data_IF_966812221583
#
_entry.id   IF_966812221583
#
_cell.length_a   1.000
_cell.length_b   1.000
_cell.length_c   1.000
_cell.angle_alpha   90.00
_cell.angle_beta   90.00
_cell.angle_gamma   90.00
#
_symmetry.space_group_name_H-M   'P 1'
#
loop_
_entity.id
_entity.type
_entity.pdbx_description
1 polymer ?
#
# COMPACT_ATOMS: atom_id res chain seq x y z
N UNK A 1 2.04 9.75 -7.20
CA UNK A 1 2.51 8.72 -7.29
C UNK A 1 1.86 7.54 -7.38
N UNK A 2 2.01 6.28 -8.26
CA UNK A 2 1.66 5.31 -8.52
C UNK A 2 1.74 4.23 -6.85
N UNK A 3 1.45 3.59 -6.24
CA UNK A 3 2.13 2.09 -5.15
C UNK A 3 2.63 1.21 -6.62
N UNK A 4 2.98 1.39 -7.23
CA UNK A 4 4.18 0.64 -8.32
C UNK A 4 5.36 1.47 -7.92
N UNK A 5 5.37 3.06 -7.94
CA UNK A 5 6.43 4.06 -8.30
C UNK A 5 6.89 3.64 -7.02
N UNK A 6 6.18 3.34 -5.76
CA UNK A 6 6.41 3.57 -4.34
C UNK A 6 7.46 2.49 -3.94
N UNK A 7 6.58 1.19 -4.44
CA UNK A 7 7.68 -0.41 -4.62
C UNK A 7 8.86 -0.22 -4.91
N UNK A 8 8.94 0.28 -6.27
CA UNK A 8 10.27 0.68 -7.27
C UNK A 8 11.06 1.50 -6.23
N UNK A 9 10.47 2.22 -5.56
CA UNK A 9 11.85 3.43 -4.95
C UNK A 9 11.94 2.44 -3.78
N UNK A 10 11.01 1.57 -3.01
CA UNK A 10 12.12 1.05 -1.75
C UNK A 10 12.94 0.33 -2.40
N UNK A 11 12.57 -0.80 -3.24
CA UNK A 11 13.37 -1.75 -3.98
C UNK A 11 14.94 -1.21 -4.55
N UNK A 12 14.36 0.05 -4.92
CA UNK A 12 15.80 0.52 -5.35
C UNK A 12 16.89 0.97 -4.08
N UNK A 13 16.18 1.24 -2.80
CA UNK A 13 16.58 1.98 -1.92
C UNK A 13 17.28 0.18 -1.19
N UNK A 14 16.17 -0.72 -1.20
CA UNK A 14 17.09 -1.67 -0.37
C UNK A 14 18.13 -2.28 -0.88
N UNK A 15 18.11 -2.24 -2.27
CA UNK A 15 19.21 -2.84 -3.12
C UNK A 15 20.64 -1.60 -3.32
N UNK A 16 20.34 -0.19 -3.03
CA UNK A 16 21.50 0.33 -2.92
C UNK A 16 22.28 0.24 -1.64
N UNK A 17 21.09 0.06 -0.28
CA UNK A 17 21.84 -0.03 0.89
C UNK A 17 22.50 -1.14 1.22
N UNK A 18 21.72 -2.94 0.75
CA UNK A 18 22.63 -3.80 0.09
C UNK A 18 24.06 -3.47 -0.20
N UNK A 19 24.46 -2.74 -1.33
CA UNK A 19 25.28 -2.28 -2.25
C UNK A 19 26.46 -1.69 -1.43
N UNK A 20 25.66 -0.60 -0.28
CA UNK A 20 27.00 0.34 0.66
C UNK A 20 26.94 -0.59 1.55
N UNK A 21 26.46 -1.47 2.06
CA UNK A 21 26.76 -2.66 3.18
C UNK A 21 28.19 -3.44 2.87
N UNK A 22 27.73 -4.06 1.52
CA UNK A 22 28.50 -5.08 1.10
C UNK A 22 30.05 -4.11 0.72
N UNK A 23 30.05 -2.66 0.45
CA UNK A 23 31.29 -2.29 0.17
C UNK A 23 32.15 -1.58 1.57
N UNK A 24 31.29 -1.75 2.59
CA UNK A 24 31.68 -1.29 3.84
C UNK A 24 32.29 -3.03 4.51
N UNK A 25 31.86 -3.72 4.25
CA UNK A 25 32.35 -5.21 4.57
C UNK A 25 32.80 -6.66 3.43
N UNK A 26 33.50 -5.50 2.57
CA UNK A 26 34.47 -5.82 1.74
C UNK A 26 35.07 -7.20 1.37
N UNK A 27 35.92 -7.50 2.45
CA UNK A 27 36.37 -8.52 3.19
C UNK A 27 36.01 -9.71 3.65
N UNK A 28 35.06 -9.52 4.40
CA UNK A 28 34.23 -10.26 4.89
C UNK A 28 33.38 -11.16 3.73
N UNK A 29 32.72 -9.98 2.93
CA UNK A 29 32.31 -10.88 1.51
C UNK A 29 33.28 -11.87 0.76
N UNK A 30 34.21 -11.09 0.52
CA UNK A 30 35.18 -12.06 -0.56
C UNK A 30 35.24 -13.44 0.15
N UNK A 31 36.03 -12.94 1.84
CA UNK A 31 35.82 -14.74 2.32
C UNK A 31 34.58 -15.17 3.05
N UNK A 32 33.75 -14.95 2.84
CA UNK A 32 32.22 -15.71 2.33
C UNK A 32 32.21 -16.59 0.99
N UNK A 33 32.38 -15.81 0.01
CA UNK A 33 32.73 -15.96 -1.70
C UNK A 33 33.56 -17.41 -1.42
N UNK A 34 35.06 -17.08 -0.99
CA UNK A 34 36.01 -18.01 -1.18
C UNK A 34 35.87 -19.62 -0.20
N UNK A 35 35.08 -19.16 0.92
CA UNK A 35 34.60 -20.39 1.50
C UNK A 35 33.62 -21.13 1.19
N UNK A 36 32.46 -20.53 0.32
CA UNK A 36 31.43 -21.61 -0.31
C UNK A 36 32.05 -22.48 -1.34
N UNK A 37 31.77 -23.79 -1.28
CA UNK A 37 31.82 -24.66 -2.33
C UNK A 37 31.02 -24.25 -3.79
N UNK A 38 29.60 -23.46 -3.65
CA UNK A 38 29.22 -22.91 -5.39
C UNK A 38 28.57 -21.97 -5.03
N UNK A 39 27.76 -21.44 -5.56
CA UNK A 39 26.83 -19.80 -6.30
C UNK A 39 25.72 -19.78 -5.14
N UNK A 40 25.45 -20.93 -4.98
CA UNK A 40 23.91 -21.19 -4.25
C UNK A 40 24.55 -20.98 -2.54
N UNK A 41 25.75 -21.38 -1.91
CA UNK A 41 25.63 -21.54 -0.41
C UNK A 41 27.01 -19.87 -0.40
N UNK A 42 27.55 -19.71 -1.38
CA UNK A 42 28.12 -18.35 -1.46
C UNK A 42 26.75 -16.74 -1.67
N UNK A 43 25.20 -17.18 -1.97
CA UNK A 43 24.51 -16.88 -1.98
C UNK A 43 23.68 -16.20 -0.80
N UNK A 44 23.45 -17.75 -0.23
CA UNK A 44 23.00 -17.94 1.23
C UNK A 44 24.06 -17.37 2.12
N UNK A 45 25.14 -17.26 2.10
CA UNK A 45 26.52 -16.67 3.15
C UNK A 45 26.09 -14.96 3.21
N UNK A 46 26.48 -14.43 1.81
CA UNK A 46 26.24 -13.08 1.57
C UNK A 46 24.87 -12.81 1.73
N UNK A 47 23.71 -13.47 1.94
CA UNK A 47 22.49 -12.87 2.38
C UNK A 47 22.63 -12.59 4.03
N UNK A 48 22.82 -13.66 4.25
CA UNK A 48 22.94 -13.88 6.28
C UNK A 48 23.50 -12.76 6.30
N UNK A 49 24.98 -12.57 5.64
CA UNK A 49 26.19 -11.39 6.54
C UNK A 49 25.29 -10.14 6.53
N UNK A 50 24.68 -10.16 5.25
CA UNK A 50 24.37 -8.56 4.82
C UNK A 50 23.00 -8.05 5.80
N UNK A 51 22.29 -9.48 5.87
CA UNK A 51 20.72 -8.92 6.33
C UNK A 51 20.49 -8.36 5.47
N UNK A 52 20.05 -9.12 4.20
CA UNK A 52 19.48 -8.73 2.92
C UNK A 52 18.61 -9.99 2.63
N UNK A 53 18.06 -9.57 1.11
CA UNK A 53 17.30 -10.78 0.21
C UNK A 53 17.94 -11.44 -0.37
N UNK A 54 17.84 -12.65 -0.47
CA UNK A 54 18.69 -13.18 -1.37
C UNK A 54 18.99 -12.69 -3.05
N UNK A 55 17.98 -12.38 -3.50
CA UNK A 55 17.73 -10.90 -4.90
C UNK A 55 18.79 -10.35 -4.36
N UNK A 56 18.71 -9.57 -3.71
CA UNK A 56 19.92 -8.49 -3.46
C UNK A 56 20.92 -8.81 -3.00
N UNK A 57 21.27 -9.94 -2.00
CA UNK A 57 22.79 -10.80 -2.38
C UNK A 57 23.29 -10.99 -3.72
N UNK A 58 22.39 -11.78 -4.88
CA UNK A 58 23.06 -11.70 -6.27
C UNK A 58 23.11 -10.49 -6.59
N UNK A 59 21.99 -9.43 -6.47
CA UNK A 59 23.21 -7.87 -7.39
C UNK A 59 24.54 -8.06 -6.53
N UNK A 60 24.94 -8.16 -5.37
CA UNK A 60 25.73 -7.95 -4.48
C UNK A 60 27.07 -8.77 -5.50
N UNK A 61 27.34 -10.16 -5.31
CA UNK A 61 27.91 -10.82 -6.07
C UNK A 61 27.56 -10.65 -7.10
N UNK A 62 27.11 -9.82 -8.59
CA UNK A 62 27.22 -9.75 -9.68
C UNK A 62 27.95 -8.52 -9.81
N UNK A 63 28.58 -7.27 -8.26
CA UNK A 63 29.35 -6.03 -8.11
C UNK A 63 30.48 -6.89 -9.53
N UNK A 64 30.73 -5.22 -10.09
CA UNK A 64 31.67 -5.42 -10.59
C UNK A 64 32.89 -4.44 -10.11
N UNK A 65 34.14 -5.06 -10.35
CA UNK A 65 35.16 -4.38 -9.47
C UNK A 65 35.55 -2.50 -9.91
N UNK A 66 34.89 -2.39 -10.70
CA UNK A 66 35.12 -0.72 -11.48
C UNK A 66 33.92 -0.51 -10.11
N UNK A 67 32.59 -0.68 -9.80
CA UNK A 67 31.64 -0.20 -8.45
C UNK A 67 32.65 0.14 -7.54
N UNK A 68 33.63 -0.64 -7.04
CA UNK A 68 34.04 -0.75 -5.60
C UNK A 68 35.44 1.04 -5.99
N UNK A 69 35.30 1.58 -6.60
CA UNK A 69 36.51 3.44 -7.12
C UNK A 69 35.36 3.83 -5.98
N UNK A 70 36.21 4.87 -5.07
CA UNK A 70 35.62 5.84 -4.47
C UNK A 70 34.89 6.91 -5.04
N UNK A 71 34.84 6.65 -5.72
CA UNK A 71 33.85 7.71 -7.16
C UNK A 71 32.21 7.10 -7.39
N UNK A 72 32.35 5.51 -7.67
CA UNK A 72 31.07 4.81 -7.46
C UNK A 72 31.01 4.59 -5.98
N UNK A 73 31.08 4.39 -5.25
CA UNK A 73 30.84 4.18 -4.14
C UNK A 73 30.16 5.49 -3.07
N UNK A 74 31.06 6.81 -3.32
CA UNK A 74 30.29 8.17 -3.10
C UNK A 74 28.47 8.35 -3.90
N UNK A 75 28.90 7.79 -5.16
CA UNK A 75 27.65 8.17 -5.85
C UNK A 75 26.64 7.46 -5.76
N UNK A 76 26.58 5.62 -4.94
CA UNK A 76 25.62 4.79 -4.29
C UNK A 76 25.20 5.59 -2.94
N UNK A 77 26.43 6.27 -1.90
CA UNK A 77 25.41 6.68 -0.99
C UNK A 77 24.98 7.90 -1.36
N UNK A 78 25.06 9.04 -1.85
CA UNK A 78 24.58 9.60 -2.59
C UNK A 78 22.79 9.54 -3.28
N UNK A 79 22.95 8.43 -3.23
CA UNK A 79 21.85 7.56 -4.53
C UNK A 79 21.02 7.40 -3.43
N UNK A 80 21.53 6.74 -2.04
CA UNK A 80 20.27 6.23 -0.85
C UNK A 80 19.95 7.25 -0.50
N UNK A 81 20.81 8.50 -0.24
CA UNK A 81 20.70 9.62 0.77
C UNK A 81 19.61 10.40 -0.17
N UNK A 82 19.40 10.20 -1.43
CA UNK A 82 18.08 10.72 -2.59
C UNK A 82 16.79 10.00 -2.29
N UNK A 83 17.01 8.51 -2.12
CA UNK A 83 16.23 7.82 -1.64
C UNK A 83 15.65 7.90 -0.34
N UNK A 84 16.19 7.73 0.01
CA UNK A 84 15.82 8.53 1.72
C UNK A 84 15.05 9.41 1.89
N UNK A 85 15.52 10.70 1.34
CA UNK A 85 15.16 12.05 1.35
C UNK A 85 13.57 11.70 0.63
N UNK A 86 13.40 10.84 -0.40
CA UNK A 86 12.03 10.73 -1.56
C UNK A 86 11.35 9.96 -0.69
N UNK A 87 11.68 9.30 0.10
CA UNK A 87 10.46 8.24 1.36
C UNK A 87 10.12 9.35 2.52
N UNK A 88 10.85 9.95 2.59
CA UNK A 88 10.89 10.65 4.18
C UNK A 88 9.77 11.97 3.50
N UNK A 89 9.92 12.51 2.31
CA UNK A 89 9.38 13.48 2.10
C UNK A 89 7.43 12.83 1.45
N UNK A 90 7.52 11.82 0.81
CA UNK A 90 6.40 10.67 0.68
C UNK A 90 5.85 10.85 2.35
N UNK A 91 6.41 10.55 3.05
CA UNK A 91 5.69 9.92 4.20
C UNK A 91 5.24 11.53 4.99
N UNK A 92 6.14 12.64 5.21
CA UNK A 92 5.70 13.75 5.51
C UNK A 92 4.76 14.68 4.56
N UNK A 93 4.67 14.49 3.69
CA UNK A 93 3.33 15.05 2.85
C UNK A 93 1.79 14.29 2.68
N UNK A 94 2.10 12.91 2.79
CA UNK A 94 1.27 12.13 3.08
C UNK A 94 1.03 10.76 3.92
N UNK A 95 1.16 11.32 5.47
CA UNK A 95 1.64 10.35 6.23
C UNK A 95 0.19 9.16 6.65
N UNK A 96 -0.67 8.76 5.97
CA UNK A 96 -1.33 7.73 5.67
C UNK A 96 -0.76 7.12 4.90
N UNK A 97 -0.15 7.31 4.00
CA UNK A 97 0.50 6.27 2.72
C UNK A 97 0.87 4.77 3.03
N UNK A 98 1.47 4.81 4.39
CA UNK A 98 1.98 3.94 5.29
C UNK A 98 1.12 2.82 5.58
N UNK A 99 -0.50 3.50 5.49
CA UNK A 99 -1.17 2.48 6.17
C UNK A 99 -0.90 2.06 7.43
N UNK A 100 -0.29 2.06 8.23
CA UNK A 100 -0.14 1.97 9.79
C UNK A 100 -1.10 2.83 10.87
N UNK A 101 -1.67 3.87 10.70
CA UNK A 101 -2.45 4.74 11.14
C UNK A 101 -4.05 4.34 10.62
N UNK A 102 -3.97 3.74 9.89
CA UNK A 102 -5.40 3.36 9.13
C UNK A 102 -5.83 2.05 9.44
N UNK A 103 -6.78 1.70 9.96
CA UNK A 103 -8.19 0.52 9.94
C UNK A 103 -9.03 0.69 9.38
N UNK A 104 -9.55 -0.10 8.66
CA UNK A 104 -10.74 -0.77 8.49
C UNK A 104 -11.80 -1.56 9.65
N UNK A 105 -12.81 -1.18 9.59
CA UNK A 105 -13.97 -1.60 10.66
C UNK A 105 -15.37 -1.63 9.82
N UNK A 106 -15.98 -2.49 9.77
CA UNK A 106 -17.63 -2.61 9.64
C UNK A 106 -18.05 -1.31 9.75
N UNK A 107 -18.71 -1.20 8.61
CA UNK A 107 -19.88 -0.17 8.62
C UNK A 107 -21.40 -0.45 9.57
N UNK A 108 -21.60 0.37 10.28
CA UNK A 108 -22.57 -0.25 11.27
C UNK A 108 -24.02 1.11 10.90
N UNK A 109 -24.98 1.14 11.38
CA UNK A 109 -26.49 1.65 11.62
C UNK A 109 -26.51 2.70 12.42
N UNK A 110 -25.42 3.32 12.58
CA UNK A 110 -24.89 4.52 13.93
C UNK A 110 -25.33 5.48 12.67
N UNK A 111 -25.65 6.55 13.56
CA UNK A 111 -26.08 7.90 12.95
C UNK A 111 -24.56 8.37 12.65
N UNK A 112 -23.33 8.33 12.90
CA UNK A 112 -22.34 8.68 12.35
C UNK A 112 -21.79 7.92 11.25
N UNK A 113 -22.16 6.78 11.26
CA UNK A 113 -21.71 6.12 9.63
C UNK A 113 -22.90 6.15 8.53
N UNK A 114 -24.12 6.68 9.30
CA UNK A 114 -25.08 7.11 8.46
C UNK A 114 -24.56 8.33 7.96
N UNK A 115 -24.46 9.63 8.81
CA UNK A 115 -23.58 10.86 8.06
C UNK A 115 -22.72 10.78 7.57
N UNK A 116 -21.83 9.71 7.52
CA UNK A 116 -20.50 9.79 6.32
C UNK A 116 -21.15 9.36 5.54
N UNK A 117 -21.93 7.89 5.37
CA UNK A 117 -22.51 7.79 4.02
C UNK A 117 -23.40 9.05 3.35
N UNK A 118 -24.11 10.16 3.64
CA UNK A 118 -24.47 11.40 3.30
C UNK A 118 -23.73 12.27 2.51
N UNK A 119 -22.29 12.41 3.20
CA UNK A 119 -21.30 13.27 2.84
C UNK A 119 -20.82 12.46 1.43
N UNK A 120 -20.90 11.31 1.37
CA UNK A 120 -20.20 10.59 0.11
C UNK A 120 -21.51 10.38 -0.79
N UNK A 121 -22.54 11.00 -0.59
CA UNK A 121 -23.63 10.87 -1.69
C UNK A 121 -23.75 12.44 -2.10
N UNK A 122 -23.67 13.06 -1.36
CA UNK A 122 -23.54 14.48 -1.68
C UNK A 122 -22.68 14.89 -2.69
N UNK A 123 -21.72 14.21 -3.10
CA UNK A 123 -20.87 14.02 -4.34
C UNK A 123 -21.38 13.28 -5.66
N UNK A 124 -22.69 12.52 -5.31
CA UNK A 124 -23.32 11.91 -6.66
C UNK A 124 -24.42 12.72 -6.95
N UNK A 125 -24.53 12.87 -7.96
CA UNK A 125 -25.29 13.23 -9.39
C UNK A 125 -25.90 12.00 -9.88
N UNK A 126 -27.54 12.13 -9.99
CA UNK A 126 -28.26 11.43 -11.13
C UNK A 126 -27.44 11.18 -12.84
N UNK A 127 -28.14 11.33 -14.03
CA UNK A 127 -27.35 10.89 -15.42
C UNK A 127 -28.11 12.38 -15.70
N UNK A 128 -28.79 13.32 -15.40
CA UNK A 128 -29.32 14.43 -15.44
C UNK A 128 -28.63 15.58 -14.90
N UNK A 129 -27.51 15.30 -13.94
CA UNK A 129 -26.48 16.14 -13.09
C UNK A 129 -27.28 16.64 -11.44
N UNK A 130 -28.51 15.87 -11.56
CA UNK A 130 -29.45 16.31 -10.24
C UNK A 130 -28.79 15.73 -8.82
N UNK A 131 -28.24 16.19 -7.50
CA UNK A 131 -28.31 15.66 -6.67
C UNK A 131 -29.39 14.75 -6.10
N UNK A 132 -28.64 13.96 -5.39
CA UNK A 132 -29.72 12.83 -4.86
C UNK A 132 -30.92 13.59 -4.10
N UNK A 133 -31.70 13.00 -3.71
CA UNK A 133 -33.01 13.45 -2.77
C UNK A 133 -32.68 12.70 -1.40
N UNK A 134 -32.53 13.09 -0.25
CA UNK A 134 -32.77 12.54 0.74
C UNK A 134 -33.05 11.54 1.51
N UNK A 135 -34.55 11.04 0.43
CA UNK A 135 -35.56 9.93 0.41
C UNK A 135 -34.73 8.42 -0.55
N UNK A 136 -33.57 9.27 -1.65
CA UNK A 136 -33.15 8.04 -2.19
C UNK A 136 -31.69 7.63 -1.65
N UNK A 137 -31.15 9.06 -0.89
CA UNK A 137 -29.80 8.42 -0.03
C UNK A 137 -30.22 7.15 0.80
N UNK A 138 -31.48 8.10 1.30
CA UNK A 138 -31.75 6.77 2.59
C UNK A 138 -32.37 5.32 2.60
N UNK A 139 -32.86 4.81 0.67
CA UNK A 139 -33.21 4.34 0.19
C UNK A 139 -32.11 3.31 -0.33
N UNK A 140 -30.73 4.33 -0.83
CA UNK A 140 -29.80 3.13 -1.05
C UNK A 140 -28.53 2.78 0.21
N UNK A 141 -28.46 3.48 1.26
CA UNK A 141 -28.08 3.11 2.36
C UNK A 141 -28.59 1.73 2.90
N UNK A 142 -30.04 1.70 3.05
CA UNK A 142 -30.98 0.61 3.67
C UNK A 142 -30.74 -1.04 2.85
N UNK A 143 -30.63 -0.58 0.92
CA UNK A 143 -30.81 -1.55 0.43
C UNK A 143 -28.80 -2.12 0.19
N UNK A 144 -28.10 -1.07 0.76
CA UNK A 144 -27.16 -2.04 0.42
C UNK A 144 -26.48 -2.80 2.55
N UNK A 145 -27.04 -1.84 3.73
CA UNK A 145 -27.26 -2.65 4.64
C UNK A 145 -28.27 -4.08 4.32
N UNK A 146 -29.22 -3.87 3.81
CA UNK A 146 -29.77 -5.08 3.34
C UNK A 146 -28.72 -6.18 2.66
N UNK A 147 -28.23 -6.39 1.81
CA UNK A 147 -27.12 -6.60 0.69
C UNK A 147 -25.46 -7.02 1.82
N UNK A 148 -25.80 -6.40 2.71
CA UNK A 148 -24.49 -6.70 3.24
C UNK A 148 -25.30 -8.29 4.73
N UNK A 149 -26.89 -8.03 4.83
CA UNK A 149 -27.16 -8.82 5.91
C UNK A 149 -27.30 -10.32 4.74
N UNK A 150 -27.46 -10.18 3.36
CA UNK A 150 -27.44 -11.21 2.38
C UNK A 150 -26.28 -11.81 2.20
N UNK A 151 -25.18 -11.10 2.85
CA UNK A 151 -23.60 -12.05 2.52
C UNK A 151 -23.66 -11.42 0.94
N UNK A 152 -23.81 -10.29 0.46
CA UNK A 152 -24.02 -9.88 -1.19
C UNK A 152 -22.79 -8.56 -1.14
N UNK A 153 -22.82 -8.24 -0.08
CA UNK A 153 -21.93 -6.82 0.11
C UNK A 153 -21.08 -7.03 1.51
N UNK A 154 -19.88 -6.11 1.69
CA UNK A 154 -19.32 -5.60 2.51
C UNK A 154 -18.95 -4.56 2.29
N UNK A 155 -19.03 -3.42 3.63
CA UNK A 155 -19.28 -2.42 3.93
C UNK A 155 -17.85 -2.03 5.06
N UNK A 156 -16.80 -1.11 4.75
CA UNK A 156 -15.77 -0.74 5.74
C UNK A 156 -15.77 0.59 5.63
N UNK A 157 -16.05 1.44 7.06
CA UNK A 157 -15.66 2.72 7.27
C UNK A 157 -14.06 2.51 7.22
N UNK A 158 -13.16 3.45 6.62
CA UNK A 158 -11.91 3.83 6.74
C UNK A 158 -11.51 5.12 7.88
N UNK A 159 -10.62 4.23 9.07
CA UNK A 159 -10.72 5.22 10.45
C UNK A 159 -9.13 5.61 9.96
N UNK A 160 -8.89 6.55 10.54
CA UNK A 160 -7.30 7.31 11.11
C UNK A 160 -7.16 6.59 13.29
N UNK A 161 -6.23 6.07 13.36
CA UNK A 161 -6.31 5.40 14.52
C UNK A 161 -5.37 6.62 15.05
N UNK A 162 -4.79 7.26 14.82
CA UNK A 162 -3.75 8.49 15.22
C UNK A 162 -4.65 9.27 15.59
N UNK A 163 -5.91 9.76 14.58
CA UNK A 163 -6.87 11.03 14.85
C UNK A 163 -8.46 10.42 15.55
N UNK A 164 -8.18 9.07 15.57
CA UNK A 164 -9.31 8.49 15.50
C UNK A 164 -10.66 8.99 14.81
N UNK A 165 -10.61 9.36 13.57
CA UNK A 165 -11.70 9.97 12.73
C UNK A 165 -11.83 8.84 11.86
N UNK A 166 -13.24 8.71 11.26
CA UNK A 166 -13.44 8.39 9.57
C UNK A 166 -13.38 9.26 8.98
N UNK A 167 -12.81 8.74 8.01
CA UNK A 167 -11.54 9.46 7.02
C UNK A 167 -12.40 8.98 5.63
N UNK A 168 -13.48 8.01 5.01
CA UNK A 168 -13.86 7.47 4.08
C UNK A 168 -14.52 6.35 4.58
N UNK A 169 -15.37 5.91 3.23
CA UNK A 169 -15.91 4.78 2.97
C UNK A 169 -15.52 3.59 1.71
N UNK A 170 -15.62 2.43 2.38
CA UNK A 170 -15.21 1.10 1.34
C UNK A 170 -16.37 0.36 1.03
N UNK A 171 -16.20 0.23 -0.19
CA UNK A 171 -17.92 -0.53 -0.66
C UNK A 171 -17.53 -1.83 -0.91
N UNK A 172 -17.40 -2.81 -1.09
CA UNK A 172 -17.41 -4.11 -1.57
C UNK A 172 -18.68 -4.95 -2.16
N UNK A 173 -19.27 -4.70 -3.67
CA UNK A 173 -19.95 -5.63 -4.09
C UNK A 173 -20.03 -6.77 -4.55
N UNK A 174 -20.38 -8.07 -4.16
CA UNK A 174 -20.40 -9.66 -4.85
C UNK A 174 -21.30 -9.96 -5.81
N UNK A 175 -20.14 -9.83 -7.25
CA UNK A 175 -21.78 -10.01 -8.63
C UNK A 175 -20.35 -11.29 -9.28
N UNK A 176 -21.29 -12.39 -8.78
CA UNK A 176 -20.78 -14.35 -9.56
C UNK A 176 -19.63 -14.80 -8.34
N UNK A 177 -18.15 -14.66 -9.17
CA UNK A 177 -16.95 -14.60 -8.36
C UNK A 177 -16.01 -13.26 -8.28
N UNK A 178 -16.79 -11.72 -8.36
CA UNK A 178 -15.82 -10.76 -8.89
C UNK A 178 -16.37 -10.19 -7.29
N UNK A 179 -15.63 -9.28 -6.78
CA UNK A 179 -15.86 -8.14 -5.73
C UNK A 179 -15.88 -7.10 -6.23
N UNK A 180 -16.59 -5.91 -6.72
CA UNK A 180 -16.48 -5.21 -7.18
C UNK A 180 -15.88 -3.83 -5.77
N UNK A 181 -15.00 -3.39 -5.55
CA UNK A 181 -14.37 -2.40 -5.03
C UNK A 181 -14.89 -0.71 -5.16
N UNK A 182 -15.20 -0.35 -4.37
CA UNK A 182 -15.93 1.37 -4.74
C UNK A 182 -14.73 1.98 -2.74
N UNK A 183 -14.14 2.41 -3.54
CA UNK A 183 -13.31 3.46 -2.13
C UNK A 183 -13.42 5.09 -2.36
N UNK A 184 -14.44 5.79 -1.61
CA UNK A 184 -14.54 7.27 -1.45
C UNK A 184 -13.71 7.82 0.35
N UNK A 185 -13.24 8.71 -0.20
CA UNK A 185 -11.97 9.19 0.80
C UNK A 185 -13.09 10.67 1.05
N UNK A 186 -13.29 10.91 2.08
CA UNK A 186 -13.45 12.67 2.71
C UNK A 186 -12.97 13.44 2.14
N UNK A 187 -13.48 14.40 1.65
CA UNK A 187 -13.07 16.08 0.66
C UNK A 187 -12.05 16.41 1.70
N UNK A 188 -12.02 16.86 2.44
CA UNK A 188 -11.28 17.53 3.44
C UNK A 188 -10.05 16.25 4.32
N UNK A 189 -9.98 14.82 3.69
CA UNK A 189 -9.41 13.82 3.94
C UNK A 189 -8.13 13.72 2.72
N UNK A 190 -8.79 14.37 1.13
CA UNK A 190 -8.51 13.65 0.15
C UNK A 190 -6.65 14.03 0.26
N UNK A 191 -6.12 13.67 -0.38
CA UNK A 191 -4.63 13.82 -0.64
C UNK A 191 -3.80 13.71 0.44
N UNK A 192 -3.66 13.04 1.24
CA UNK A 192 -2.87 12.97 2.33
C UNK A 192 -2.97 11.50 2.63
N UNK A 193 -2.95 10.35 1.26
CA UNK A 193 -2.48 9.11 1.21
C UNK A 193 -4.02 8.07 1.88
N UNK A 194 -4.92 8.35 2.55
CA UNK A 194 -5.78 7.22 2.69
C UNK A 194 -6.35 6.54 1.62
N UNK A 195 -6.20 6.66 0.66
CA UNK A 195 -6.66 6.24 -0.71
C UNK A 195 -6.01 4.82 -1.27
N UNK A 196 -4.82 5.19 -0.86
CA UNK A 196 -3.84 3.94 -1.20
C UNK A 196 -3.24 3.41 0.19
N UNK A 197 -3.83 3.87 1.13
CA UNK A 197 -4.00 2.78 2.69
C UNK A 197 -5.22 2.02 2.63
N UNK A 198 -6.62 2.30 2.28
CA UNK A 198 -7.31 2.41 2.39
C UNK A 198 -7.59 0.44 1.55
N UNK A 199 -7.44 1.19 -0.14
CA UNK A 199 -6.59 -0.18 -1.02
C UNK A 199 -5.75 -1.36 -0.61
N UNK A 200 -5.12 -0.77 0.24
CA UNK A 200 -3.92 -2.04 0.83
C UNK A 200 -4.83 -2.98 1.91
N UNK A 201 -5.55 -2.24 2.82
CA UNK A 201 -6.08 -3.18 3.82
C UNK A 201 -7.37 -3.86 3.35
N UNK A 202 -8.05 -2.97 2.27
CA UNK A 202 -9.09 -3.89 1.50
C UNK A 202 -9.22 -5.25 1.04
N UNK A 203 -7.93 -5.68 0.74
CA UNK A 203 -7.45 -6.87 0.23
C UNK A 203 -7.84 -7.80 1.24
N UNK A 204 -7.29 -7.40 2.67
CA UNK A 204 -7.11 -8.12 3.86
C UNK A 204 -8.58 -8.64 4.14
N UNK A 205 -9.52 -7.48 4.19
CA UNK A 205 -10.98 -7.78 4.68
C UNK A 205 -11.61 -8.20 3.86
N UNK A 206 -11.70 -7.79 2.31
CA UNK A 206 -12.51 -8.72 1.50
C UNK A 206 -12.18 -10.43 1.35
N UNK A 207 -10.82 -10.59 1.61
CA UNK A 207 -10.35 -11.88 1.57
C UNK A 207 -11.45 -12.64 2.62
N UNK A 208 -11.16 -12.41 3.93
CA UNK A 208 -11.75 -12.80 4.75
C UNK A 208 -13.40 -12.74 4.58
N UNK A 209 -14.29 -12.04 4.04
CA UNK A 209 -15.18 -11.63 3.72
C UNK A 209 -15.54 -12.78 2.31
N UNK A 210 -14.86 -12.99 1.57
CA UNK A 210 -15.32 -13.42 0.16
C UNK A 210 -13.93 -14.56 -0.07
N UNK A 211 -13.92 -15.17 0.71
CA UNK A 211 -12.77 -16.13 0.13
C UNK A 211 -13.17 -16.68 -0.88
N UNK A 212 -11.69 -16.48 -1.63
CA UNK A 212 -11.87 -17.35 -2.94
C UNK A 212 -11.96 -16.61 -4.01
N UNK A 213 -12.47 -15.06 -4.32
CA UNK A 213 -13.35 -14.21 -5.21
C UNK A 213 -12.00 -13.27 -5.73
N UNK A 214 -12.11 -12.83 -6.73
CA UNK A 214 -11.53 -11.84 -7.25
C UNK A 214 -11.37 -10.41 -7.27
N UNK A 215 -10.83 -9.47 -6.54
CA UNK A 215 -10.94 -8.59 -6.13
C UNK A 215 -11.31 -6.87 -7.09
N UNK A 216 -11.97 -6.30 -7.64
CA UNK A 216 -11.78 -5.52 -8.84
C UNK A 216 -11.89 -4.35 -8.15
N UNK A 217 -10.84 -3.23 -8.55
CA UNK A 217 -10.59 -1.83 -8.09
C UNK A 217 -10.95 -1.26 -9.43
N UNK A 218 -11.88 -0.52 -9.77
CA UNK A 218 -12.48 0.67 -10.69
C UNK A 218 -12.29 2.25 -10.63
N UNK A 219 -11.31 2.27 -11.19
CA UNK A 219 -12.03 3.96 -11.31
C UNK A 219 -12.60 4.62 -12.02
N UNK A 220 -13.80 5.56 -11.65
CA UNK A 220 -14.42 6.20 -12.06
C UNK A 220 -14.17 6.57 -13.23
N UNK A 221 -14.73 5.85 -14.65
CA UNK A 221 -14.62 6.65 -15.59
C UNK A 221 -15.05 8.25 -16.30
#
# INVERSE_FOLDING_TARGET
MSTEVQDRVHDRRELTAALLRAFERRHEILDAVVESEDHGEALTAVAGLLDTSEAYAEAVLNLTFRRLTKVERRRTQNELEDLDSTLEWTAADRPASTGQQVRLRPFTQSEADAALFRRRCAEQVDDAGVRWSEDRIEKERTEGVSRIGDESAAWFVCEDTAENRAVGLIFGELSGHEVDVAIWIDPGSRKKGYGTAAVKHSRREFAAEFPGTTLVVRAPA
#
